data_IF_208537602028
#
_entry.id   IF_208537602028
#
_cell.length_a   1.000
_cell.length_b   1.000
_cell.length_c   1.000
_cell.angle_alpha   90.00
_cell.angle_beta   90.00
_cell.angle_gamma   90.00
#
_symmetry.space_group_name_H-M   'P 1'
#
loop_
_entity.id
_entity.type
_entity.pdbx_description
1 polymer ?
#
# COMPACT_ATOMS: atom_id res chain seq x y z
N UNK A 1 -15.26 -7.62 27.25
CA UNK A 1 -14.28 -7.02 26.45
C UNK A 1 -13.75 -7.43 25.17
N UNK A 2 -14.82 -8.06 24.37
CA UNK A 2 -14.75 -8.24 22.73
C UNK A 2 -14.76 -7.48 21.60
N UNK A 3 -15.16 -6.36 22.18
CA UNK A 3 -15.17 -5.00 20.73
C UNK A 3 -14.11 -4.28 20.13
N UNK A 4 -12.66 -4.47 21.13
CA UNK A 4 -11.97 -3.85 20.68
C UNK A 4 -10.66 -4.88 19.79
N UNK A 5 -11.00 -6.02 19.24
CA UNK A 5 -10.58 -6.90 18.48
C UNK A 5 -11.19 -6.52 17.14
N UNK A 6 -12.26 -5.77 16.68
CA UNK A 6 -12.53 -5.85 15.18
C UNK A 6 -11.88 -5.01 14.20
N UNK A 7 -11.46 -3.88 15.30
CA UNK A 7 -10.58 -2.53 14.30
C UNK A 7 -9.38 -3.39 14.00
N UNK A 8 -8.56 -3.96 14.63
CA UNK A 8 -7.40 -4.18 14.82
C UNK A 8 -7.31 -5.71 14.03
N UNK A 9 -7.93 -6.69 13.80
CA UNK A 9 -7.87 -7.77 12.43
C UNK A 9 -8.52 -7.07 11.57
N UNK A 10 -9.71 -5.97 11.31
CA UNK A 10 -9.55 -5.43 10.39
C UNK A 10 -8.13 -4.76 9.41
N UNK A 11 -7.73 -3.70 10.24
CA UNK A 11 -6.38 -3.18 9.99
C UNK A 11 -5.44 -4.24 9.49
N UNK A 12 -5.20 -5.32 10.10
CA UNK A 12 -4.12 -6.36 9.59
C UNK A 12 -4.89 -6.92 8.15
N UNK A 13 -5.71 -7.24 8.01
CA UNK A 13 -6.35 -7.97 7.24
C UNK A 13 -6.69 -6.61 5.54
N UNK A 14 -6.70 -5.66 5.96
CA UNK A 14 -6.01 -4.44 5.07
C UNK A 14 -4.72 -4.37 4.85
N UNK A 15 -3.80 -4.78 5.23
CA UNK A 15 -2.80 -4.77 5.45
C UNK A 15 -2.41 -5.74 4.12
N UNK A 16 -2.75 -6.75 5.23
CA UNK A 16 -2.52 -7.95 4.16
C UNK A 16 -2.72 -8.21 2.54
N UNK A 17 -4.05 -7.73 2.50
CA UNK A 17 -4.88 -7.62 0.77
C UNK A 17 -3.92 -6.02 0.10
N UNK A 18 -3.51 -5.18 1.04
CA UNK A 18 -2.42 -4.31 0.39
C UNK A 18 -0.96 -4.71 -0.28
N UNK A 19 -0.24 -5.70 0.71
CA UNK A 19 0.64 -6.47 0.27
C UNK A 19 0.68 -7.17 -0.59
N UNK A 20 -0.17 -8.08 -0.65
CA UNK A 20 -0.86 -8.76 -2.18
C UNK A 20 -0.85 -8.09 -3.04
N UNK A 21 -1.59 -7.48 -3.25
CA UNK A 21 -1.78 -6.86 -4.71
C UNK A 21 -0.67 -6.10 -4.93
N UNK A 22 0.14 -5.29 -3.96
CA UNK A 22 0.73 -4.40 -4.18
C UNK A 22 2.33 -5.20 -4.66
N UNK A 23 2.00 -6.60 -4.68
CA UNK A 23 3.51 -7.63 -4.69
C UNK A 23 2.80 -7.94 -5.96
N UNK A 24 1.76 -8.57 -6.48
CA UNK A 24 1.13 -8.69 -7.72
C UNK A 24 1.69 -7.76 -8.83
N UNK A 25 0.79 -6.47 -8.73
CA UNK A 25 1.03 -5.13 -9.51
C UNK A 25 2.84 -4.96 -9.78
N UNK A 26 3.94 -5.13 -8.49
CA UNK A 26 5.45 -5.10 -8.56
C UNK A 26 5.33 -5.83 -9.67
N UNK A 27 4.93 -7.39 -9.59
CA UNK A 27 5.44 -8.23 -10.15
C UNK A 27 5.19 -8.20 -11.72
N UNK A 28 3.90 -7.95 -12.13
CA UNK A 28 3.46 -7.59 -13.23
C UNK A 28 3.98 -6.56 -14.20
N UNK A 29 4.07 -5.36 -13.32
CA UNK A 29 4.93 -4.35 -13.87
C UNK A 29 6.26 -4.54 -14.54
N UNK A 30 7.08 -5.08 -13.48
CA UNK A 30 8.31 -5.65 -13.66
C UNK A 30 8.29 -6.89 -14.96
N UNK A 31 7.48 -7.90 -15.13
CA UNK A 31 7.24 -8.54 -16.13
C UNK A 31 7.16 -7.56 -17.23
N UNK A 32 6.25 -6.80 -17.68
CA UNK A 32 6.09 -5.81 -18.70
C UNK A 32 6.75 -5.28 -19.12
N UNK A 33 7.79 -4.23 -18.24
CA UNK A 33 8.40 -3.42 -18.79
C UNK A 33 10.00 -4.34 -18.96
N UNK A 34 10.18 -5.49 -18.42
CA UNK A 34 11.57 -6.33 -19.17
C UNK A 34 10.82 -6.96 -20.25
N UNK A 35 9.76 -7.09 -20.81
CA UNK A 35 9.05 -7.57 -22.24
C UNK A 35 9.14 -6.29 -23.62
N UNK A 36 8.85 -5.38 -22.54
CA UNK A 36 9.12 -4.04 -23.14
C UNK A 36 10.27 -4.09 -24.08
N UNK A 37 11.23 -3.52 -23.05
CA UNK A 37 13.08 -3.36 -23.03
C UNK A 37 13.27 -4.55 -23.92
N UNK A 38 12.81 -6.40 -24.13
CA UNK A 38 13.45 -6.83 -24.56
C UNK A 38 12.37 -6.89 -26.10
N UNK A 39 11.70 -5.99 -26.50
CA UNK A 39 11.00 -5.76 -27.77
C UNK A 39 11.63 -4.66 -28.86
N UNK A 40 12.09 -3.83 -27.89
CA UNK A 40 13.19 -2.54 -28.20
C UNK A 40 14.12 -3.20 -28.26
N UNK A 41 15.20 -3.59 -27.60
CA UNK A 41 16.36 -4.25 -28.08
C UNK A 41 16.30 -5.20 -29.34
N UNK A 42 15.44 -5.97 -29.67
CA UNK A 42 15.13 -7.05 -30.84
C UNK A 42 14.66 -6.15 -32.52
N UNK A 43 14.40 -4.80 -32.43
CA UNK A 43 14.09 -3.92 -33.46
C UNK A 43 15.17 -3.22 -33.78
N UNK A 44 16.25 -3.20 -32.92
CA UNK A 44 17.56 -2.39 -32.95
C UNK A 44 17.28 -0.68 -31.91
N UNK A 45 15.82 -0.74 -31.52
CA UNK A 45 15.38 0.77 -31.07
C UNK A 45 16.27 0.17 -29.61
N UNK A 46 16.09 2.17 -29.05
CA UNK A 46 16.53 2.57 -27.92
C UNK A 46 15.22 2.76 -26.96
N UNK A 47 14.80 2.29 -26.34
CA UNK A 47 13.56 2.41 -24.75
C UNK A 47 13.69 4.29 -24.77
N UNK A 48 12.95 4.66 -25.24
CA UNK A 48 12.43 6.26 -24.54
C UNK A 48 12.67 6.54 -23.06
N UNK A 49 12.61 7.33 -22.64
CA UNK A 49 12.99 7.45 -21.41
C UNK A 49 11.19 7.87 -20.62
N UNK A 50 10.39 8.11 -21.23
CA UNK A 50 9.36 8.02 -21.28
C UNK A 50 8.23 6.81 -21.19
N UNK A 51 8.91 5.91 -21.77
CA UNK A 51 8.57 4.75 -21.89
C UNK A 51 9.03 4.01 -20.63
N UNK A 52 9.81 4.02 -19.84
CA UNK A 52 10.41 3.45 -19.00
C UNK A 52 9.99 4.48 -17.68
N UNK A 53 9.70 5.10 -17.64
CA UNK A 53 9.10 6.06 -16.36
C UNK A 53 8.16 5.90 -15.62
N UNK A 54 6.92 5.28 -16.75
CA UNK A 54 5.75 5.17 -16.28
C UNK A 54 5.34 3.95 -15.60
N UNK A 55 5.81 2.72 -15.91
CA UNK A 55 6.09 1.66 -15.07
C UNK A 55 7.34 1.29 -14.31
N UNK A 56 8.32 2.18 -14.08
CA UNK A 56 9.05 2.21 -13.25
C UNK A 56 9.08 3.09 -11.80
N UNK A 57 7.73 4.18 -12.39
CA UNK A 57 7.11 4.30 -10.68
C UNK A 57 5.87 3.93 -10.85
N UNK A 58 5.67 2.52 -10.50
CA UNK A 58 4.43 2.09 -10.54
C UNK A 58 5.36 0.52 -9.60
N UNK A 59 6.24 0.27 -10.30
CA UNK A 59 7.00 -0.65 -9.47
C UNK A 59 8.08 0.16 -7.95
N UNK A 60 8.50 1.17 -7.81
CA UNK A 60 9.28 1.78 -6.68
C UNK A 60 7.71 1.31 -6.27
N UNK A 61 6.65 2.23 -6.68
CA UNK A 61 5.40 2.81 -5.05
C UNK A 61 5.17 1.13 -4.83
N UNK A 62 5.07 0.31 -5.78
CA UNK A 62 4.69 -0.84 -5.41
C UNK A 62 5.75 -1.64 -4.38
N UNK A 63 6.66 -1.69 -5.03
CA UNK A 63 8.05 -2.37 -3.45
C UNK A 63 7.62 -1.89 -2.63
N UNK A 64 8.01 -0.13 -2.31
CA UNK A 64 7.69 0.50 -0.92
C UNK A 64 6.35 0.22 -0.42
N UNK A 65 5.45 -0.02 -1.07
CA UNK A 65 4.30 -0.04 -0.63
C UNK A 65 3.75 -2.12 0.42
N UNK A 66 4.71 -2.85 -0.41
CA UNK A 66 4.86 -4.03 -0.55
C UNK A 66 5.39 -4.27 1.15
N UNK A 67 6.63 -3.36 1.21
CA UNK A 67 7.83 -3.23 2.40
C UNK A 67 6.42 -2.92 3.64
N UNK A 68 6.08 -1.81 3.46
CA UNK A 68 5.57 -0.80 4.36
C UNK A 68 4.09 -1.72 4.83
N UNK A 69 3.76 -2.10 3.85
CA UNK A 69 2.45 -3.06 4.47
C UNK A 69 2.83 -4.50 5.39
N UNK A 70 4.01 -5.26 4.69
CA UNK A 70 4.38 -6.08 5.51
C UNK A 70 4.95 -6.06 6.76
N UNK A 71 5.75 -4.95 6.79
CA UNK A 71 6.22 -3.93 8.19
C UNK A 71 5.51 -3.98 9.51
N UNK A 72 4.09 -3.02 9.11
CA UNK A 72 2.70 -2.53 9.60
C UNK A 72 1.77 -4.07 10.16
N UNK A 73 1.91 -4.89 9.24
CA UNK A 73 1.37 -6.07 9.43
C UNK A 73 2.32 -6.90 11.12
N UNK A 74 3.13 -6.98 10.72
CA UNK A 74 4.54 -7.36 11.80
C UNK A 74 4.38 -6.44 13.41
N UNK A 75 4.30 -5.43 13.02
CA UNK A 75 4.49 -4.17 13.90
C UNK A 75 2.99 -3.95 14.93
N UNK A 76 1.98 -4.20 13.93
CA UNK A 76 0.76 -4.07 14.80
C UNK A 76 0.45 -6.01 15.47
N UNK A 77 1.03 -7.26 14.94
CA UNK A 77 0.70 -8.49 15.27
C UNK A 77 1.67 -8.69 16.90
N UNK A 78 2.91 -7.82 16.73
CA UNK A 78 3.41 -7.40 18.15
C UNK A 78 2.92 -6.38 18.91
N UNK A 79 1.69 -6.08 18.76
CA UNK A 79 0.61 -4.43 19.50
C UNK A 79 0.91 -3.25 19.68
N UNK A 80 2.26 -3.21 18.22
CA UNK A 80 2.48 -1.79 18.34
C UNK A 80 1.88 -0.70 17.48
N UNK A 81 0.96 0.02 18.39
CA UNK A 81 0.24 0.43 17.63
C UNK A 81 0.48 1.72 16.86
N UNK A 82 1.74 2.18 17.16
CA UNK A 82 2.31 3.13 16.17
C UNK A 82 2.53 3.06 14.85
N UNK A 83 2.47 1.48 14.19
CA UNK A 83 1.96 0.55 13.26
C UNK A 83 0.98 1.35 12.40
N UNK A 84 0.14 2.11 13.12
CA UNK A 84 -0.83 2.47 12.42
C UNK A 84 -0.63 3.91 11.43
N UNK A 85 0.65 4.42 11.76
CA UNK A 85 1.30 5.56 11.20
C UNK A 85 2.00 4.97 9.62
N UNK A 86 2.16 3.98 9.57
CA UNK A 86 2.68 3.73 8.53
C UNK A 86 1.75 3.36 7.97
N UNK A 87 0.79 2.73 8.26
CA UNK A 87 -1.12 3.04 6.97
C UNK A 87 -1.37 4.10 6.80
N UNK A 88 -1.08 5.48 7.47
CA UNK A 88 -0.95 6.58 6.91
C UNK A 88 0.12 6.81 5.80
N UNK A 89 1.19 6.47 5.46
CA UNK A 89 1.99 6.76 4.71
C UNK A 89 2.11 5.76 3.55
N UNK A 90 1.07 4.83 3.81
CA UNK A 90 0.98 3.83 2.81
C UNK A 90 -0.10 4.35 2.24
N UNK A 91 -1.06 5.17 2.47
CA UNK A 91 -2.63 5.71 1.89
C UNK A 91 -1.68 7.14 1.07
N UNK A 92 -1.33 7.82 1.99
CA UNK A 92 -0.63 8.91 1.09
C UNK A 92 0.42 8.58 0.28
N UNK A 93 1.00 7.55 -0.25
CA UNK A 93 2.19 6.95 -1.02
C UNK A 93 1.00 6.49 -2.41
N UNK A 94 0.05 6.20 -2.33
CA UNK A 94 -0.65 5.31 -2.88
C UNK A 94 -1.30 6.17 -3.59
N UNK A 95 -2.53 6.80 -3.02
CA UNK A 95 -3.21 8.17 -3.53
C UNK A 95 -2.37 8.75 -5.01
N UNK A 96 -1.04 9.12 -4.74
CA UNK A 96 -0.92 10.15 -6.26
C UNK A 96 -0.70 9.03 -7.28
N UNK A 97 0.17 7.53 -7.00
CA UNK A 97 -0.69 7.10 -8.70
C UNK A 97 -1.77 6.31 -9.06
N UNK A 98 -2.41 6.47 -7.70
CA UNK A 98 -3.88 5.68 -8.29
C UNK A 98 -4.79 6.74 -8.55
N UNK A 99 -4.54 8.04 -8.41
CA UNK A 99 -5.31 9.20 -8.79
C UNK A 99 -4.65 9.33 -10.30
N UNK A 100 -3.43 9.40 -10.74
CA UNK A 100 -3.04 9.44 -12.25
C UNK A 100 -3.66 8.55 -13.07
N UNK A 101 -3.57 7.15 -12.46
CA UNK A 101 -4.06 6.02 -13.19
C UNK A 101 -5.58 5.77 -13.26
N UNK A 102 -6.13 6.48 -12.18
CA UNK A 102 -8.08 6.33 -12.26
C UNK A 102 -8.36 7.10 -13.67
N UNK A 103 -7.85 8.60 -13.77
CA UNK A 103 -8.26 9.80 -14.40
C UNK A 103 -8.70 9.17 -15.65
N UNK A 104 -8.14 8.76 -16.31
CA UNK A 104 -8.46 8.48 -17.43
C UNK A 104 -9.74 7.08 -17.79
N UNK A 105 -9.76 6.43 -16.79
CA UNK A 105 -11.18 5.60 -16.92
C UNK A 105 -12.19 6.06 -16.24
N UNK A 106 -12.01 7.13 -15.10
CA UNK A 106 -13.19 7.61 -14.85
C UNK A 106 -13.51 8.99 -15.22
N UNK A 107 -13.35 9.51 -16.36
CA UNK A 107 -13.70 10.80 -16.73
C UNK A 107 -13.41 11.69 -15.52
N UNK A 108 -12.18 12.34 -15.69
CA UNK A 108 -11.79 13.01 -14.65
C UNK A 108 -12.62 12.69 -13.23
N UNK A 109 -13.09 11.99 -12.48
CA UNK A 109 -13.41 11.64 -11.63
C UNK A 109 -12.22 10.66 -10.40
N UNK A 110 -10.96 10.11 -11.24
CA UNK A 110 -10.27 9.35 -10.74
C UNK A 110 -9.48 10.22 -9.42
N UNK A 111 -9.33 11.20 -9.41
CA UNK A 111 -8.91 12.28 -8.14
C UNK A 111 -9.79 11.96 -7.21
N UNK A 112 -10.94 12.41 -7.29
CA UNK A 112 -12.18 12.49 -6.24
C UNK A 112 -12.36 10.77 -5.28
N UNK A 113 -12.06 9.87 -6.35
CA UNK A 113 -12.24 8.29 -6.14
C UNK A 113 -11.37 7.97 -5.17
N UNK A 114 -10.24 8.01 -5.96
CA UNK A 114 -8.91 8.01 -5.10
C UNK A 114 -8.49 8.34 -3.62
N UNK A 115 -8.81 10.27 -3.57
CA UNK A 115 -8.95 11.43 -2.38
C UNK A 115 -10.17 10.81 -1.03
N UNK A 116 -10.82 9.87 -1.77
CA UNK A 116 -11.89 9.35 -0.82
C UNK A 116 -11.34 8.13 -0.40
N UNK A 117 -10.97 7.31 -1.24
CA UNK A 117 -9.94 6.04 -0.59
C UNK A 117 -8.94 5.75 0.58
N UNK A 118 -8.19 7.00 0.02
CA UNK A 118 -7.27 7.81 0.87
C UNK A 118 -7.24 8.36 2.02
N UNK A 119 -8.29 8.88 2.55
CA UNK A 119 -9.31 9.59 3.21
C UNK A 119 -9.55 8.10 4.08
N UNK A 120 -10.46 7.35 3.56
CA UNK A 120 -10.93 6.26 4.67
C UNK A 120 -9.96 5.42 5.15
N UNK A 121 -8.51 5.36 4.42
CA UNK A 121 -7.76 4.62 4.63
C UNK A 121 -6.86 5.47 5.87
N UNK A 122 -6.97 6.53 5.80
CA UNK A 122 -5.90 7.08 7.12
C UNK A 122 -7.26 7.33 8.42
N UNK A 123 -8.39 7.43 7.85
CA UNK A 123 -9.38 7.65 8.73
C UNK A 123 -9.25 6.25 10.05
N UNK A 124 -9.30 5.20 9.04
CA UNK A 124 -9.38 3.78 9.40
C UNK A 124 -8.11 2.92 10.35
N UNK A 125 -6.55 3.72 10.11
CA UNK A 125 -5.47 4.14 10.37
C UNK A 125 -5.55 4.69 11.63
N UNK A 126 -5.77 6.01 11.93
CA UNK A 126 -6.27 6.63 12.96
C UNK A 126 -7.12 6.62 13.98
N UNK A 127 -8.23 6.27 13.27
CA UNK A 127 -9.48 5.83 14.46
C UNK A 127 -8.48 4.29 15.44
N UNK A 128 -8.23 3.31 14.43
CA UNK A 128 -7.50 2.23 15.06
C UNK A 128 -6.31 2.37 15.88
N UNK A 129 -5.45 3.76 15.88
CA UNK A 129 -4.46 4.38 16.63
C UNK A 129 -4.96 4.52 18.03
N UNK A 130 -5.87 5.15 18.34
CA UNK A 130 -6.66 5.36 19.38
C UNK A 130 -7.40 4.75 20.35
N UNK A 131 -7.86 3.41 19.11
CA UNK A 131 -8.44 2.32 19.79
C UNK A 131 -7.51 1.46 20.39
N UNK A 132 -6.64 1.22 20.29
CA UNK A 132 -5.75 0.44 20.41
C UNK A 132 -4.74 0.47 21.61
N UNK A 133 -4.74 0.04 22.80
CA UNK A 133 -4.41 0.56 24.26
C UNK A 133 -2.67 0.82 24.34
N UNK A 134 -2.81 1.97 25.05
CA UNK A 134 -1.19 2.93 24.98
C UNK A 134 -0.06 1.92 25.84
N UNK A 135 -0.33 0.97 26.22
CA UNK A 135 0.29 0.30 27.40
C UNK A 135 1.63 -0.54 26.46
N UNK A 136 3.04 -0.23 26.35
CA UNK A 136 4.11 -1.37 26.93
C UNK A 136 3.31 -2.78 27.91
N UNK A 137 1.75 -3.34 27.94
CA UNK A 137 1.47 -3.84 28.72
C UNK A 137 2.08 -5.57 28.26
N UNK A 138 3.56 -5.61 29.03
CA UNK A 138 3.72 -7.32 28.87
C UNK A 138 2.51 -7.92 29.49
N UNK A 139 2.05 -8.86 28.88
CA UNK A 139 1.45 -9.75 30.04
C UNK A 139 1.82 -10.10 31.08
N UNK A 140 1.14 -9.21 32.12
CA UNK A 140 1.69 -9.96 33.22
C UNK A 140 0.68 -11.21 33.40
N UNK A 141 0.85 -12.15 33.63
CA UNK A 141 -0.02 -13.76 33.94
C UNK A 141 0.05 -14.38 32.79
N UNK A 142 1.44 -14.85 31.72
CA UNK A 142 1.51 -16.02 31.30
C UNK A 142 1.79 -17.14 31.87
N UNK A 143 0.91 -18.07 31.99
CA UNK A 143 1.18 -19.48 33.06
C UNK A 143 2.28 -19.81 32.49
#
# INVERSE_FOLDING_TARGET
MRMREGPYVALQTVNVALFVVAAFLFIAFWVELAQRLARYEARGLYADGDVIKGPAFIIITGLIVTALSAGAFLLLRMGRRWACWIDVLIWALVWFPTAINLDPYFQGFGYEISSLMCLIGILLAVATFFLMPSGNGRPEGSP
#
